data_IF_423694252898
#
_entry.id   IF_423694252898
#
_cell.length_a   1.000
_cell.length_b   1.000
_cell.length_c   1.000
_cell.angle_alpha   90.00
_cell.angle_beta   90.00
_cell.angle_gamma   90.00
#
_symmetry.space_group_name_H-M   'P 1'
#
loop_
_entity.id
_entity.type
_entity.pdbx_description
1 polymer ?
#
# COMPACT_ATOMS: atom_id res chain seq x y z
N UNK A 1 77.87 20.62 41.87
CA UNK A 1 79.49 19.39 41.70
C UNK A 1 78.64 18.56 40.64
N UNK A 2 78.95 18.25 39.43
CA UNK A 2 78.84 17.47 38.29
C UNK A 2 76.82 17.19 38.05
N UNK A 3 76.50 16.67 37.08
CA UNK A 3 77.61 16.35 35.97
C UNK A 3 76.35 16.58 34.42
N UNK A 4 76.75 16.99 33.35
CA UNK A 4 75.84 17.15 31.98
C UNK A 4 75.65 15.91 31.51
N UNK A 5 74.87 15.15 30.63
CA UNK A 5 74.70 14.43 29.81
C UNK A 5 73.32 14.68 28.71
N UNK A 6 73.41 14.96 28.07
CA UNK A 6 72.71 14.72 26.38
C UNK A 6 72.40 14.10 25.89
N UNK A 7 71.34 14.58 24.97
CA UNK A 7 70.71 13.63 23.68
C UNK A 7 70.23 12.45 23.60
N UNK A 8 68.97 12.52 23.02
CA UNK A 8 68.53 12.21 21.76
C UNK A 8 67.10 11.86 21.52
N UNK A 9 66.85 12.53 20.57
CA UNK A 9 65.02 12.71 19.72
C UNK A 9 64.63 11.16 19.34
N UNK A 10 63.44 11.02 19.25
CA UNK A 10 63.14 9.81 19.28
C UNK A 10 61.42 9.97 18.36
N UNK A 11 61.00 10.34 17.57
CA UNK A 11 59.73 10.63 17.11
C UNK A 11 59.46 9.75 16.73
N UNK A 12 58.35 8.93 17.76
CA UNK A 12 57.50 7.61 17.45
C UNK A 12 56.48 8.18 17.50
N UNK A 13 54.98 8.39 16.24
CA UNK A 13 53.81 8.41 16.19
C UNK A 13 53.30 7.26 16.37
N UNK A 14 52.17 7.70 17.87
CA UNK A 14 51.40 6.92 18.48
C UNK A 14 50.34 7.20 18.82
N UNK A 15 49.46 6.58 17.95
CA UNK A 15 48.16 6.82 17.46
C UNK A 15 47.36 6.70 19.07
N UNK A 16 46.24 7.57 19.03
CA UNK A 16 45.07 7.87 20.34
C UNK A 16 44.00 8.13 19.87
N UNK A 17 43.49 6.23 19.41
CA UNK A 17 41.87 6.07 19.61
C UNK A 17 40.94 6.87 20.41
N UNK A 18 40.76 7.92 19.92
CA UNK A 18 39.31 8.68 20.70
C UNK A 18 38.59 7.85 20.05
N UNK A 19 37.30 7.24 20.78
CA UNK A 19 36.19 6.20 20.51
C UNK A 19 35.41 7.52 20.21
N UNK A 20 34.99 7.56 19.38
CA UNK A 20 33.60 8.44 19.10
C UNK A 20 32.80 7.65 19.20
N UNK A 21 31.45 7.14 19.90
CA UNK A 21 30.14 6.42 19.46
C UNK A 21 29.69 7.61 18.57
N UNK A 22 29.88 7.48 17.46
CA UNK A 22 29.18 8.28 16.38
C UNK A 22 27.68 7.37 16.69
N UNK A 23 26.88 7.84 16.58
CA UNK A 23 25.40 7.06 17.01
C UNK A 23 25.24 6.09 15.74
N UNK A 24 24.27 4.88 16.03
CA UNK A 24 24.17 3.77 15.30
C UNK A 24 23.09 4.99 14.47
N UNK A 25 23.27 4.79 13.03
CA UNK A 25 22.36 5.79 11.96
C UNK A 25 20.96 4.35 11.92
N UNK A 26 20.10 4.51 12.99
CA UNK A 26 18.92 3.85 13.13
C UNK A 26 18.42 5.11 12.45
N UNK A 27 18.01 4.77 11.30
CA UNK A 27 17.19 5.30 9.99
C UNK A 27 15.79 5.68 10.69
N UNK A 28 15.86 6.19 11.25
CA UNK A 28 14.35 6.85 11.90
C UNK A 28 13.38 7.02 10.63
N UNK A 29 13.03 5.93 10.08
CA UNK A 29 11.80 6.18 8.73
C UNK A 29 11.03 7.19 9.17
N UNK A 30 11.23 8.43 8.48
CA UNK A 30 9.67 9.35 8.64
C UNK A 30 8.70 8.49 8.76
N UNK A 31 7.41 8.73 9.79
CA UNK A 31 6.31 8.05 9.26
C UNK A 31 5.83 8.27 8.03
N UNK A 32 5.55 7.27 7.10
CA UNK A 32 5.21 7.38 5.38
C UNK A 32 3.91 8.54 5.79
N UNK A 33 3.17 9.42 5.28
CA UNK A 33 2.10 9.62 5.96
C UNK A 33 0.92 9.01 5.24
N UNK A 34 1.30 7.67 4.71
CA UNK A 34 1.11 6.64 3.52
C UNK A 34 0.63 5.45 4.06
N UNK A 35 -0.18 4.73 3.59
CA UNK A 35 -0.32 2.99 3.58
C UNK A 35 -0.64 2.16 2.22
N UNK A 36 0.31 1.30 2.05
CA UNK A 36 0.03 0.05 1.50
C UNK A 36 -1.59 -0.05 1.53
N UNK A 37 -2.22 -0.45 0.36
CA UNK A 37 -3.36 -1.20 0.23
C UNK A 37 -3.04 -2.45 -1.07
N UNK A 38 -4.11 -3.36 -0.74
CA UNK A 38 -4.05 -4.36 -1.65
C UNK A 38 -5.70 -5.19 -1.46
N UNK A 39 -5.99 -5.79 -2.54
CA UNK A 39 -6.94 -6.55 -2.55
C UNK A 39 -6.55 -7.82 -3.66
N UNK A 40 -6.95 -9.19 -3.05
CA UNK A 40 -7.12 -10.30 -4.36
C UNK A 40 -8.54 -10.81 -4.44
N UNK A 41 -9.05 -10.76 -5.78
CA UNK A 41 -10.36 -10.67 -6.42
C UNK A 41 -10.76 -12.08 -7.27
N UNK A 42 -11.70 -12.39 -6.72
CA UNK A 42 -12.48 -13.71 -7.16
C UNK A 42 -13.92 -13.59 -7.03
N UNK A 43 -14.53 -14.47 -7.43
CA UNK A 43 -16.03 -14.59 -7.70
C UNK A 43 -16.34 -15.50 -6.44
N UNK A 44 -16.01 -16.00 -5.47
CA UNK A 44 -16.11 -16.75 -4.33
C UNK A 44 -16.30 -15.27 -2.81
N UNK A 45 -15.62 -14.23 -3.29
CA UNK A 45 -15.81 -13.35 -2.43
C UNK A 45 -17.37 -12.47 -2.74
N UNK A 46 -17.86 -12.42 -3.48
CA UNK A 46 -19.21 -11.91 -4.08
C UNK A 46 -20.17 -12.37 -2.34
N UNK A 47 -21.15 -11.03 -2.22
CA UNK A 47 -22.09 -11.13 -1.46
C UNK A 47 -23.18 -12.54 -2.61
N UNK A 48 -23.28 -13.93 -2.33
CA UNK A 48 -23.88 -15.09 -3.27
C UNK A 48 -22.65 -15.30 -4.06
N UNK A 49 -21.64 -16.27 -3.73
CA UNK A 49 -20.75 -16.77 -4.10
C UNK A 49 -21.27 -17.52 -5.73
N UNK A 50 -19.96 -16.42 -6.90
CA UNK A 50 -20.29 -17.19 -8.11
C UNK A 50 -19.27 -17.84 -8.19
N UNK A 51 -19.63 -18.53 -9.91
CA UNK A 51 -19.09 -19.86 -10.34
C UNK A 51 -17.50 -19.13 -11.63
N UNK A 52 -17.36 -17.58 -11.49
CA UNK A 52 -16.66 -17.27 -12.29
C UNK A 52 -14.83 -17.63 -12.17
N UNK A 53 -13.91 -18.07 -13.42
CA UNK A 53 -13.17 -18.53 -12.97
C UNK A 53 -12.38 -17.47 -13.38
N UNK A 54 -12.68 -16.31 -13.28
CA UNK A 54 -11.90 -14.58 -13.62
C UNK A 54 -10.76 -14.42 -11.88
N UNK A 55 -10.10 -13.63 -12.09
CA UNK A 55 -9.17 -13.43 -11.13
C UNK A 55 -8.32 -11.97 -11.10
N UNK A 56 -8.35 -11.08 -10.21
CA UNK A 56 -7.90 -9.81 -9.91
C UNK A 56 -6.95 -9.69 -8.78
N UNK A 57 -6.31 -8.35 -8.81
CA UNK A 57 -5.57 -8.53 -7.72
C UNK A 57 -5.53 -6.44 -7.91
N UNK A 58 -5.50 -5.73 -6.84
CA UNK A 58 -5.57 -4.37 -6.26
C UNK A 58 -4.34 -3.94 -5.81
N UNK A 59 -3.44 -3.04 -5.88
CA UNK A 59 -2.33 -2.49 -5.55
C UNK A 59 -2.74 -0.68 -5.36
N UNK A 60 -2.56 -0.19 -3.80
CA UNK A 60 -2.61 0.93 -3.92
C UNK A 60 -1.98 2.08 -2.94
N UNK A 61 -2.09 2.82 -2.83
CA UNK A 61 -1.26 4.06 -1.51
C UNK A 61 -2.31 5.10 -1.36
N UNK A 62 -2.90 4.68 -0.17
CA UNK A 62 -3.56 6.04 0.48
C UNK A 62 -2.75 7.13 1.53
N UNK A 63 -2.95 8.09 0.80
CA UNK A 63 -2.45 9.18 1.53
C UNK A 63 -3.14 9.75 2.59
N UNK A 64 -2.98 9.88 3.68
CA UNK A 64 -3.98 10.14 5.57
C UNK A 64 -3.65 11.71 5.13
N UNK A 65 -2.91 12.61 4.92
CA UNK A 65 -3.08 14.00 4.72
C UNK A 65 -4.18 14.64 3.72
N UNK A 66 -3.59 13.68 2.27
CA UNK A 66 -4.77 14.79 1.53
C UNK A 66 -6.21 13.52 0.82
N UNK A 67 -5.92 12.74 2.15
CA UNK A 67 -6.95 11.38 1.57
C UNK A 67 -7.23 10.71 0.49
N UNK A 68 -5.63 10.85 -0.32
CA UNK A 68 -6.24 10.31 -1.64
C UNK A 68 -5.60 8.96 -1.70
N UNK A 69 -6.52 7.83 -2.14
CA UNK A 69 -6.09 6.51 -2.87
C UNK A 69 -5.38 6.62 -4.35
N UNK A 70 -4.69 6.47 -4.22
CA UNK A 70 -3.77 5.98 -5.87
C UNK A 70 -3.85 4.75 -5.93
N UNK A 71 -4.61 3.84 -7.31
CA UNK A 71 -4.55 2.21 -6.95
C UNK A 71 -4.40 2.09 -8.46
N UNK A 72 -4.18 0.57 -8.34
CA UNK A 72 -4.06 -0.24 -9.65
C UNK A 72 -4.83 -1.79 -9.63
N UNK A 73 -5.64 -2.02 -10.17
CA UNK A 73 -6.40 -2.95 -10.40
C UNK A 73 -6.08 -3.90 -11.68
N UNK A 74 -5.63 -5.42 -11.28
CA UNK A 74 -5.48 -6.03 -12.80
C UNK A 74 -6.32 -7.11 -12.54
N UNK A 75 -7.11 -7.37 -13.41
CA UNK A 75 -7.91 -8.77 -13.82
C UNK A 75 -7.41 -9.61 -15.51
N UNK A 76 -7.89 -10.22 -15.26
CA UNK A 76 -7.79 -11.74 -16.27
C UNK A 76 -8.90 -12.62 -16.07
N UNK A 77 -9.33 -13.38 -17.11
CA UNK A 77 -10.60 -14.43 -17.57
C UNK A 77 -12.05 -13.77 -17.86
N UNK A 78 -12.14 -12.33 -18.07
CA UNK A 78 -13.53 -12.07 -18.60
C UNK A 78 -12.98 -10.10 -19.14
N UNK A 79 -14.77 -10.23 -19.67
CA UNK A 79 -14.70 -8.67 -20.18
C UNK A 79 -15.42 -7.66 -19.03
N UNK A 80 -15.10 -6.75 -18.42
CA UNK A 80 -15.75 -6.36 -17.47
C UNK A 80 -16.71 -5.35 -18.04
N UNK A 81 -17.83 -4.81 -17.38
CA UNK A 81 -18.81 -3.44 -17.92
C UNK A 81 -18.67 -2.80 -17.29
N UNK A 82 -18.25 -2.82 -15.67
CA UNK A 82 -18.34 -1.89 -14.93
C UNK A 82 -17.43 -2.40 -13.54
N UNK A 83 -16.74 -1.30 -12.69
CA UNK A 83 -15.64 -1.38 -11.80
C UNK A 83 -16.09 -0.33 -10.29
N UNK A 84 -15.80 -0.80 -9.30
CA UNK A 84 -15.61 0.34 -8.29
C UNK A 84 -15.18 0.29 -7.13
N UNK A 85 -14.95 0.90 -6.49
CA UNK A 85 -14.93 0.63 -4.99
C UNK A 85 -16.31 0.82 -4.26
N UNK A 86 -16.48 0.13 -3.47
CA UNK A 86 -18.05 -0.07 -2.41
C UNK A 86 -17.38 0.15 -1.26
N UNK A 87 -18.45 0.61 -0.24
CA UNK A 87 -18.41 0.47 0.97
C UNK A 87 -18.46 -1.32 1.82
N UNK A 88 -18.31 -1.31 2.35
CA UNK A 88 -19.14 -2.45 3.17
C UNK A 88 -17.63 -3.50 3.72
N UNK A 89 -17.89 -4.48 4.96
CA UNK A 89 -17.22 -5.41 5.09
C UNK A 89 -17.36 -6.63 4.73
N UNK A 90 -16.47 -8.01 4.48
CA UNK A 90 -16.44 -8.85 4.04
C UNK A 90 -17.99 -8.99 4.62
N UNK A 91 -18.34 -9.78 3.12
CA UNK A 91 -19.79 -10.65 3.46
C UNK A 91 -20.84 -9.56 3.56
N UNK A 92 -20.88 -8.45 3.54
CA UNK A 92 -22.02 -7.44 3.05
C UNK A 92 -22.14 -6.74 2.06
N UNK A 93 -22.56 -6.26 1.81
CA UNK A 93 -22.62 -5.11 0.62
C UNK A 93 -23.26 -3.97 0.82
N UNK A 94 -22.48 -3.08 -0.36
CA UNK A 94 -22.80 -1.27 0.09
C UNK A 94 -22.78 -0.52 -1.01
N UNK A 95 -22.88 0.66 -1.00
CA UNK A 95 -22.81 1.53 -2.36
C UNK A 95 -21.69 2.12 -2.56
N UNK A 96 -21.36 1.92 -4.37
CA UNK A 96 -20.17 2.56 -5.01
C UNK A 96 -19.59 4.11 -4.17
N UNK A 97 -18.42 4.26 -4.17
CA UNK A 97 -17.75 5.77 -3.94
C UNK A 97 -17.34 6.02 -4.47
N UNK A 98 -16.12 5.24 -5.18
CA UNK A 98 -15.33 5.52 -6.74
C UNK A 98 -16.22 4.92 -7.81
N UNK A 99 -16.08 5.26 -8.81
CA UNK A 99 -16.77 4.83 -10.30
C UNK A 99 -15.35 4.34 -11.00
N UNK A 100 -14.80 3.52 -11.70
CA UNK A 100 -14.17 3.30 -12.58
C UNK A 100 -13.77 4.08 -13.96
N UNK A 101 -12.98 5.37 -14.26
CA UNK A 101 -13.41 5.53 -15.83
C UNK A 101 -12.97 4.96 -17.02
N UNK A 102 -12.48 3.70 -17.27
CA UNK A 102 -11.87 2.84 -18.30
C UNK A 102 -11.87 1.37 -17.31
N UNK A 103 -12.97 0.41 -18.05
CA UNK A 103 -12.56 -1.12 -17.21
C UNK A 103 -12.45 -2.45 -18.43
N UNK A 104 -12.28 -1.62 -19.38
CA UNK A 104 -12.11 -2.34 -20.80
C UNK A 104 -10.70 -2.90 -20.74
N UNK A 105 -9.44 -2.23 -20.62
CA UNK A 105 -8.40 -1.79 -20.57
C UNK A 105 -7.97 -2.76 -18.85
N UNK A 106 -6.93 -3.75 -18.53
CA UNK A 106 -6.27 -3.87 -17.93
C UNK A 106 -4.86 -3.62 -17.88
N UNK A 107 -4.38 -3.18 -16.85
CA UNK A 107 -4.59 -2.56 -15.42
C UNK A 107 -5.84 -1.37 -15.47
N UNK A 108 -6.67 -1.14 -14.66
CA UNK A 108 -7.34 0.10 -14.15
C UNK A 108 -6.65 1.00 -13.52
N UNK A 109 -6.18 1.96 -13.62
CA UNK A 109 -5.91 2.87 -12.64
C UNK A 109 -6.27 3.93 -12.54
N UNK A 110 -5.84 4.85 -11.18
CA UNK A 110 -6.81 5.61 -11.32
C UNK A 110 -5.96 6.62 -10.10
N UNK A 111 -6.44 7.33 -9.46
CA UNK A 111 -6.70 8.65 -7.95
C UNK A 111 -8.31 9.02 -7.45
N UNK A 112 -8.31 8.80 -6.20
CA UNK A 112 -9.82 9.50 -5.72
C UNK A 112 -9.29 9.68 -4.29
N UNK A 113 -9.55 11.04 -4.30
CA UNK A 113 -9.79 12.19 -2.65
C UNK A 113 -10.85 11.19 -2.11
N UNK A 114 -10.70 10.91 -1.34
CA UNK A 114 -12.14 10.19 0.00
C UNK A 114 -12.40 11.03 0.80
N UNK A 115 -14.01 11.35 1.04
CA UNK A 115 -14.55 11.78 2.30
C UNK A 115 -13.62 10.87 3.41
N UNK A 116 -14.18 12.26 4.34
CA UNK A 116 -13.15 11.00 5.90
C UNK A 116 -14.32 10.00 6.09
N UNK A 117 -15.38 9.70 5.73
CA UNK A 117 -15.75 8.48 6.03
C UNK A 117 -15.52 7.37 5.55
N UNK A 118 -15.55 7.41 3.75
CA UNK A 118 -15.09 6.67 3.11
C UNK A 118 -13.38 6.03 3.42
N UNK A 119 -12.42 7.25 3.72
CA UNK A 119 -11.38 7.19 4.43
C UNK A 119 -11.29 6.09 5.42
N UNK A 120 -12.08 6.27 6.57
CA UNK A 120 -12.29 5.84 8.06
C UNK A 120 -12.61 3.89 7.57
N UNK A 121 -13.12 3.84 6.71
CA UNK A 121 -13.75 2.62 6.44
C UNK A 121 -12.64 2.46 5.36
N UNK A 122 -11.96 2.29 4.69
CA UNK A 122 -10.71 1.99 4.21
C UNK A 122 -9.73 1.43 4.91
N UNK A 123 -9.25 2.35 5.67
CA UNK A 123 -8.33 1.77 6.60
C UNK A 123 -8.89 0.95 7.90
N UNK A 124 -10.29 0.77 8.19
CA UNK A 124 -10.92 -0.27 8.70
C UNK A 124 -10.92 -1.59 8.21
N UNK A 125 -10.20 -1.60 6.55
CA UNK A 125 -10.67 -3.01 5.87
C UNK A 125 -12.46 -2.89 5.30
N UNK A 126 -12.69 -2.04 5.89
CA UNK A 126 -14.34 -1.90 5.01
C UNK A 126 -15.20 -1.44 3.93
N UNK A 127 -13.88 -1.54 3.04
CA UNK A 127 -14.21 -1.44 1.42
C UNK A 127 -13.51 -2.34 0.66
N UNK A 128 -14.00 -2.70 -0.10
CA UNK A 128 -13.89 -3.16 -1.37
C UNK A 128 -14.15 -3.01 -3.01
N UNK A 129 -12.84 -3.88 -3.74
CA UNK A 129 -12.98 -3.49 -5.39
C UNK A 129 -14.25 -4.43 -5.71
N UNK A 130 -15.19 -4.28 -6.43
CA UNK A 130 -15.62 -4.90 -7.42
C UNK A 130 -15.81 -4.86 -9.44
N UNK A 131 -15.61 -5.91 -9.79
CA UNK A 131 -15.83 -5.66 -11.06
C UNK A 131 -17.10 -6.65 -11.60
N UNK A 132 -17.68 -5.97 -12.46
CA UNK A 132 -19.05 -6.40 -12.80
C UNK A 132 -19.20 -7.01 -14.49
N UNK A 133 -19.84 -7.80 -14.73
CA UNK A 133 -19.76 -8.34 -16.51
C UNK A 133 -21.29 -8.82 -16.75
N UNK A 134 -21.53 -8.54 -17.99
CA UNK A 134 -22.84 -8.93 -18.61
C UNK A 134 -23.65 -10.60 -18.12
N UNK A 135 -22.63 -11.40 -17.55
CA UNK A 135 -23.00 -12.60 -16.83
C UNK A 135 -23.12 -12.38 -15.63
N UNK A 136 -22.26 -11.69 -14.57
CA UNK A 136 -22.28 -11.61 -13.22
C UNK A 136 -22.27 -9.52 -13.35
N UNK A 137 -23.77 -9.08 -13.42
CA UNK A 137 -24.37 -7.87 -13.14
C UNK A 137 -23.83 -7.49 -12.38
N UNK A 138 -24.33 -8.01 -10.82
CA UNK A 138 -24.69 -7.85 -9.77
C UNK A 138 -23.14 -7.68 -9.24
N UNK A 139 -21.76 -8.50 -9.45
CA UNK A 139 -20.36 -8.64 -9.66
C UNK A 139 -20.04 -9.93 -9.96
N UNK A 140 -18.69 -9.80 -10.90
CA UNK A 140 -18.14 -10.93 -11.35
C UNK A 140 -17.10 -11.68 -10.44
N UNK A 141 -16.18 -10.71 -9.96
CA UNK A 141 -14.66 -10.77 -8.93
C UNK A 141 -15.15 -9.49 -7.94
N UNK A 142 -14.43 -9.90 -6.25
CA UNK A 142 -15.07 -8.93 -5.58
C UNK A 142 -13.67 -9.20 -4.26
N UNK A 143 -12.68 -8.41 -4.12
CA UNK A 143 -11.72 -8.17 -3.06
C UNK A 143 -11.65 -7.40 -2.04
N UNK A 144 -11.63 -7.80 -1.05
CA UNK A 144 -11.79 -6.93 0.34
C UNK A 144 -10.68 -5.95 -0.17
N UNK A 145 -10.53 -4.42 0.32
CA UNK A 145 -9.29 -3.75 0.19
C UNK A 145 -9.03 -4.24 1.58
N UNK A 146 -7.57 -4.04 1.89
CA UNK A 146 -6.88 -4.38 3.31
C UNK A 146 -5.49 -3.47 3.12
N UNK A 147 -4.94 -2.76 4.38
CA UNK A 147 -3.57 -2.08 4.66
C UNK A 147 -2.86 -3.45 4.35
N UNK A 148 -1.37 -3.39 3.86
CA UNK A 148 -0.49 -4.44 3.44
C UNK A 148 0.36 -4.26 5.08
#
# INVERSE_FOLDING_TARGET
MNLKVTTLAVLLMGSAALVACEKDETTTATPTDSVEMTATLDGKQEVGPNNSAATGTMTGTYNKTTRTLSYRVTYQGFTPTMGHLHRGAAGTNGNPFVSFSNVTTSPITGTATLSEADAALLLKGETYVNLHSQAYAGGEIRGQVMSK
#
